data_IF_864401013364
#
_entry.id   IF_864401013364
#
_cell.length_a   1.000
_cell.length_b   1.000
_cell.length_c   1.000
_cell.angle_alpha   90.00
_cell.angle_beta   90.00
_cell.angle_gamma   90.00
#
_symmetry.space_group_name_H-M   'P 1'
#
loop_
_entity.id
_entity.type
_entity.pdbx_description
1 polymer ?
#
# COMPACT_ATOMS: atom_id res chain seq x y z
N UNK A 1 -15.61 11.52 2.02
CA UNK A 1 -15.45 12.74 1.44
C UNK A 1 -15.14 12.06 0.01
N UNK A 2 -16.22 12.83 -1.24
CA UNK A 2 -16.21 12.28 -2.23
C UNK A 2 -14.97 13.65 -2.67
N UNK A 3 -14.27 13.12 -3.62
CA UNK A 3 -12.78 13.87 -4.65
C UNK A 3 -13.30 13.66 -5.66
N UNK A 4 -13.99 14.26 -6.45
CA UNK A 4 -14.51 13.89 -7.95
C UNK A 4 -13.67 14.35 -9.26
N UNK A 5 -12.25 15.14 -8.61
CA UNK A 5 -11.60 15.57 -9.34
C UNK A 5 -9.78 14.55 -9.71
N UNK A 6 -9.79 13.78 -8.29
CA UNK A 6 -9.06 12.39 -8.20
C UNK A 6 -9.48 11.16 -9.23
N UNK A 7 -9.64 10.55 -10.19
CA UNK A 7 -9.92 9.77 -10.52
C UNK A 7 -9.42 8.42 -10.53
N UNK A 8 -9.79 7.79 -10.29
CA UNK A 8 -9.28 5.79 -10.31
C UNK A 8 -7.89 5.67 -11.45
N UNK A 9 -6.67 4.94 -10.82
CA UNK A 9 -5.51 4.13 -12.06
C UNK A 9 -6.53 3.64 -12.64
N UNK A 10 -7.09 2.44 -12.81
CA UNK A 10 -7.31 1.63 -13.47
C UNK A 10 -9.01 1.21 -13.96
N UNK A 11 -9.82 2.21 -13.18
CA UNK A 11 -11.32 2.08 -13.90
C UNK A 11 -11.70 3.69 -14.21
N UNK A 12 -12.75 4.14 -15.04
CA UNK A 12 -13.08 5.53 -14.96
C UNK A 12 -14.24 5.68 -13.86
N UNK A 13 -13.94 5.96 -12.42
CA UNK A 13 -14.47 6.09 -10.90
C UNK A 13 -13.71 7.34 -10.80
N UNK A 14 -13.94 7.92 -9.54
CA UNK A 14 -13.55 8.91 -8.49
C UNK A 14 -13.18 8.08 -7.53
N UNK A 15 -11.74 8.86 -6.75
CA UNK A 15 -12.00 8.01 -4.92
C UNK A 15 -12.62 8.88 -4.08
N UNK A 16 -12.82 8.15 -2.69
CA UNK A 16 -13.23 9.00 -2.03
C UNK A 16 -12.01 8.94 -1.01
N UNK A 17 -12.56 9.57 0.19
CA UNK A 17 -11.03 10.07 1.54
C UNK A 17 -12.48 8.74 2.16
N UNK A 18 -11.71 8.02 2.92
CA UNK A 18 -12.23 7.48 3.75
C UNK A 18 -11.59 7.23 5.32
N UNK A 19 -11.94 7.06 6.25
CA UNK A 19 -11.20 7.07 7.82
C UNK A 19 -11.94 5.81 8.21
N UNK A 20 -10.48 4.80 8.85
CA UNK A 20 -10.65 3.61 9.51
C UNK A 20 -10.07 3.30 10.18
N UNK A 21 -9.45 2.15 11.10
CA UNK A 21 -8.38 1.35 12.33
C UNK A 21 -7.15 1.15 11.71
N UNK A 22 -6.80 2.47 10.59
CA UNK A 22 -5.28 2.69 10.26
C UNK A 22 -5.10 3.71 9.46
N UNK A 23 -5.93 4.37 9.98
CA UNK A 23 -6.08 6.48 9.31
C UNK A 23 -6.87 6.44 8.54
N UNK A 24 -6.49 7.79 7.26
CA UNK A 24 -7.35 7.58 6.23
C UNK A 24 -6.45 7.21 5.31
N UNK A 25 -7.74 7.02 4.07
CA UNK A 25 -7.44 6.33 2.44
C UNK A 25 -7.79 6.93 1.82
N UNK A 26 -7.75 6.44 0.86
CA UNK A 26 -8.72 6.95 -1.04
C UNK A 26 -8.83 5.62 -0.90
N UNK A 27 -10.37 5.41 -1.54
CA UNK A 27 -10.97 4.06 -1.91
C UNK A 27 -11.96 4.65 -3.52
N UNK A 28 -12.00 3.74 -4.24
CA UNK A 28 -12.70 3.71 -5.61
C UNK A 28 -14.30 3.62 -4.94
N UNK A 29 -15.18 4.82 -5.46
CA UNK A 29 -16.57 4.92 -5.24
C UNK A 29 -17.45 3.71 -5.29
N UNK A 30 -16.90 3.05 -6.93
CA UNK A 30 -18.29 1.91 -6.42
C UNK A 30 -17.41 0.37 -6.05
N UNK A 31 -16.49 0.63 -4.53
CA UNK A 31 -17.05 -0.46 -3.76
C UNK A 31 -18.12 -1.32 -3.32
N UNK A 32 -18.32 -2.52 -3.97
CA UNK A 32 -17.34 -3.64 -4.07
C UNK A 32 -16.81 -4.18 -5.08
N UNK A 33 -17.12 -3.18 -6.34
CA UNK A 33 -17.22 -3.77 -7.45
C UNK A 33 -15.49 -2.95 -7.93
N UNK A 34 -15.14 -2.07 -7.59
CA UNK A 34 -13.87 -1.41 -8.00
C UNK A 34 -13.08 -1.43 -5.88
N UNK A 35 -11.75 -2.60 -6.39
CA UNK A 35 -11.42 -3.09 -5.32
C UNK A 35 -9.86 -1.93 -5.20
N UNK A 36 -9.89 -1.23 -5.78
CA UNK A 36 -8.83 -0.20 -5.50
C UNK A 36 -8.83 0.96 -4.24
N UNK A 37 -7.55 1.09 -3.94
CA UNK A 37 -7.35 1.67 -2.23
C UNK A 37 -6.14 2.37 -2.59
N UNK A 38 -5.45 3.57 -2.33
CA UNK A 38 -4.65 4.21 -2.48
C UNK A 38 -4.24 5.03 -1.09
N UNK A 39 -2.95 5.44 -0.73
CA UNK A 39 -2.85 6.38 0.13
C UNK A 39 -2.67 7.70 0.01
N UNK A 40 -3.62 8.44 0.29
CA UNK A 40 -3.42 10.15 0.18
C UNK A 40 -1.89 10.46 -0.03
N UNK A 41 -2.46 12.17 -0.75
CA UNK A 41 -1.13 12.58 -1.01
C UNK A 41 -1.75 13.94 0.20
N UNK A 42 -0.27 14.33 1.24
CA UNK A 42 -0.43 15.33 2.01
C UNK A 42 -1.13 16.56 1.04
N UNK A 43 -1.15 17.09 -0.14
CA UNK A 43 -1.85 18.07 -0.64
C UNK A 43 -3.32 17.21 -1.28
N UNK A 44 -3.55 16.47 -1.02
CA UNK A 44 -4.73 15.96 -1.15
C UNK A 44 -5.73 16.09 -0.33
N UNK A 45 -4.96 15.94 1.32
CA UNK A 45 -5.55 16.05 2.74
C UNK A 45 -5.91 17.72 2.82
N UNK A 46 -4.73 18.03 3.00
CA UNK A 46 -4.83 19.64 2.63
C UNK A 46 -6.31 20.58 1.97
N UNK A 47 -6.11 20.26 1.06
CA UNK A 47 -7.25 20.35 0.03
C UNK A 47 -8.81 20.09 0.45
N UNK A 48 -8.68 19.43 1.67
CA UNK A 48 -9.98 18.84 2.21
C UNK A 48 -9.94 19.01 3.60
N UNK A 49 -9.27 19.71 4.33
CA UNK A 49 -8.71 19.26 5.72
C UNK A 49 -9.66 20.15 6.81
N UNK A 50 -10.46 20.99 5.96
CA UNK A 50 -11.60 21.52 6.77
C UNK A 50 -12.72 20.38 6.80
N UNK A 51 -13.07 19.63 5.87
CA UNK A 51 -14.15 18.44 5.81
C UNK A 51 -13.89 17.14 6.80
N UNK A 52 -12.37 17.25 6.64
CA UNK A 52 -11.62 16.32 7.73
C UNK A 52 -12.27 16.36 8.92
N UNK A 53 -12.34 14.97 10.22
CA UNK A 53 -12.47 14.78 11.11
C UNK A 53 -11.26 15.56 11.93
N UNK A 54 -11.14 16.55 13.43
CA UNK A 54 -9.94 17.08 13.81
C UNK A 54 -9.31 16.10 14.49
N UNK A 55 -9.64 14.86 14.53
CA UNK A 55 -8.72 13.73 14.96
C UNK A 55 -7.56 13.56 14.17
N UNK A 56 -7.60 14.08 12.67
CA UNK A 56 -6.44 13.31 11.41
C UNK A 56 -6.10 15.23 10.73
N UNK A 57 -6.53 16.28 11.42
CA UNK A 57 -5.82 17.19 10.85
C UNK A 57 -4.64 17.75 11.11
N UNK A 58 -3.84 17.25 11.73
CA UNK A 58 -2.32 17.23 11.86
C UNK A 58 -1.60 16.20 10.47
N UNK A 59 -2.74 15.60 9.67
CA UNK A 59 -2.14 15.03 8.12
C UNK A 59 -2.26 15.91 7.26
N UNK A 60 -2.73 17.15 7.60
CA UNK A 60 -2.95 18.31 6.85
C UNK A 60 -1.73 19.28 6.92
N UNK A 61 -1.12 19.24 7.96
CA UNK A 61 -0.22 20.03 8.64
C UNK A 61 1.22 19.71 8.26
N UNK A 62 1.10 18.31 7.75
CA UNK A 62 2.42 17.72 7.17
C UNK A 62 3.32 18.04 6.66
N UNK A 63 5.00 17.80 6.08
CA UNK A 63 5.64 18.15 5.29
C UNK A 63 4.76 17.46 3.61
N UNK A 64 4.34 18.38 2.76
CA UNK A 64 3.88 18.00 1.46
C UNK A 64 4.45 17.61 0.59
N UNK A 65 5.72 17.65 0.28
CA UNK A 65 6.43 17.35 -0.20
C UNK A 65 8.41 17.17 0.45
N UNK A 66 9.42 16.65 -0.17
CA UNK A 66 10.52 16.41 0.37
C UNK A 66 11.57 17.87 -0.05
N UNK A 67 12.59 17.42 0.20
CA UNK A 67 13.47 18.81 -0.37
C UNK A 67 14.20 18.56 -1.70
N UNK A 68 13.65 17.25 -2.56
CA UNK A 68 13.53 16.70 -3.75
C UNK A 68 12.56 17.64 -4.54
N UNK A 69 10.66 17.89 -3.75
CA UNK A 69 10.33 18.42 -4.38
C UNK A 69 8.91 17.04 -5.45
N UNK A 70 10.26 15.40 -4.58
CA UNK A 70 8.75 14.56 -4.70
C UNK A 70 7.44 15.05 -3.83
N UNK A 71 6.53 14.64 -3.94
CA UNK A 71 4.81 15.12 -3.37
C UNK A 71 4.89 13.48 -2.07
N UNK A 72 4.56 14.29 -1.10
CA UNK A 72 4.61 13.34 0.50
C UNK A 72 2.83 12.66 0.35
N UNK A 73 3.39 11.18 0.58
CA UNK A 73 1.76 10.36 0.83
C UNK A 73 1.60 9.98 2.30
N UNK A 74 0.79 9.95 2.78
CA UNK A 74 0.54 9.82 4.13
C UNK A 74 -0.15 8.14 4.33
N UNK A 75 1.14 7.68 4.68
CA UNK A 75 0.77 6.20 5.59
C UNK A 75 0.88 5.59 6.81
N UNK A 76 0.61 4.17 7.14
CA UNK A 76 0.35 3.89 8.62
C UNK A 76 1.08 2.73 8.25
N UNK A 77 2.05 2.83 10.19
CA UNK A 77 3.47 1.75 10.16
C UNK A 77 1.85 0.97 11.24
N UNK A 78 1.96 -0.52 10.51
CA UNK A 78 1.34 -1.62 11.36
C UNK A 78 1.96 -1.89 12.63
N UNK A 79 3.31 -1.59 12.41
CA UNK A 79 4.65 -1.97 13.28
C UNK A 79 4.34 -1.59 14.88
N UNK A 80 4.27 0.48 14.07
CA UNK A 80 4.22 1.40 15.50
C UNK A 80 3.12 1.73 15.74
N UNK A 81 1.99 1.59 14.92
CA UNK A 81 0.59 1.96 15.38
C UNK A 81 0.23 3.31 14.77
N UNK A 82 1.37 3.85 14.31
CA UNK A 82 1.26 5.25 13.90
C UNK A 82 1.15 5.63 12.31
N UNK A 83 0.59 6.86 12.23
CA UNK A 83 0.52 7.49 10.83
C UNK A 83 2.12 8.20 10.48
N UNK A 84 2.60 8.02 9.31
CA UNK A 84 3.97 8.77 8.77
C UNK A 84 3.51 8.89 7.56
N UNK A 85 3.96 10.42 6.67
CA UNK A 85 4.68 10.49 5.48
C UNK A 85 5.72 10.08 5.00
N UNK A 86 5.58 9.61 3.46
CA UNK A 86 7.09 9.47 3.16
C UNK A 86 6.66 10.00 1.23
N UNK A 87 7.80 9.92 0.93
CA UNK A 87 7.87 10.15 -0.80
C UNK A 87 8.08 9.25 -1.46
N UNK A 88 7.42 9.07 -2.79
CA UNK A 88 8.13 7.51 -3.27
C UNK A 88 8.16 8.67 -4.53
N UNK A 89 8.87 8.05 -5.75
CA UNK A 89 9.55 8.75 -6.93
C UNK A 89 9.75 7.78 -7.76
N UNK A 90 8.97 7.99 -9.22
CA UNK A 90 8.72 6.37 -10.19
C UNK A 90 8.21 5.31 -9.63
N UNK A 91 7.48 5.39 -8.65
CA UNK A 91 7.02 4.23 -8.36
C UNK A 91 8.01 3.73 -6.91
N UNK A 92 8.79 4.55 -6.55
CA UNK A 92 9.97 3.46 -5.97
C UNK A 92 10.02 4.55 -4.46
N UNK A 93 10.15 4.37 -3.18
CA UNK A 93 10.14 5.09 -2.41
C UNK A 93 11.68 5.79 -2.44
N UNK A 94 11.84 7.20 -2.53
CA UNK A 94 13.02 7.99 -1.92
C UNK A 94 13.84 7.45 -1.06
N UNK A 95 13.71 7.12 -0.03
CA UNK A 95 14.22 6.74 1.51
C UNK A 95 13.79 7.94 2.46
N UNK A 96 13.32 9.34 1.97
CA UNK A 96 12.14 10.53 2.81
C UNK A 96 11.81 10.01 3.72
N UNK A 97 10.90 10.05 4.70
CA UNK A 97 9.86 10.04 5.34
C UNK A 97 9.97 11.20 6.83
N UNK A 98 8.50 11.37 7.41
CA UNK A 98 8.17 11.97 8.77
C UNK A 98 7.74 11.27 9.42
N UNK A 99 7.44 11.69 10.82
CA UNK A 99 6.62 11.15 11.74
C UNK A 99 6.06 12.07 12.48
N UNK A 100 4.66 11.92 12.90
CA UNK A 100 4.07 12.95 13.93
C UNK A 100 4.29 12.39 15.22
N UNK A 101 4.72 13.08 16.17
CA UNK A 101 5.44 13.17 17.36
C UNK A 101 5.70 13.98 18.04
N UNK A 102 4.95 14.08 19.84
CA UNK A 102 4.75 15.22 20.63
C UNK A 102 4.24 16.63 19.89
N UNK A 103 3.12 16.70 19.02
CA UNK A 103 2.42 17.74 18.58
C UNK A 103 3.41 18.22 16.91
N UNK A 104 4.65 17.68 16.67
CA UNK A 104 5.40 17.95 15.32
C UNK A 104 5.34 16.95 14.58
N UNK A 105 6.29 17.51 13.71
CA UNK A 105 6.37 16.73 12.11
C UNK A 105 8.14 16.06 12.14
N UNK A 106 8.17 14.80 12.75
CA UNK A 106 9.71 14.74 13.09
C UNK A 106 10.13 13.97 11.89
N UNK A 107 11.32 14.99 10.68
CA UNK A 107 12.20 13.77 9.81
C UNK A 107 13.20 13.13 10.50
N UNK A 108 13.39 11.75 10.51
CA UNK A 108 14.43 11.42 11.33
C UNK A 108 15.74 11.23 10.32
N UNK A 109 16.44 11.80 10.54
CA UNK A 109 17.91 12.19 9.61
C UNK A 109 18.65 10.58 9.25
N UNK A 110 18.29 9.05 10.28
CA UNK A 110 18.43 8.27 10.30
C UNK A 110 17.60 7.70 9.31
N UNK A 111 17.45 7.47 7.86
CA UNK A 111 17.26 6.37 7.23
C UNK A 111 18.18 5.33 7.33
N UNK A 112 17.14 4.37 8.17
CA UNK A 112 17.45 3.12 7.74
C UNK A 112 18.37 2.89 6.41
N UNK A 113 19.76 2.03 6.07
CA UNK A 113 20.24 1.97 5.01
C UNK A 113 19.34 0.77 4.36
N UNK A 114 18.92 1.11 2.99
CA UNK A 114 17.92 0.64 2.14
C UNK A 114 18.60 -0.98 2.34
N UNK A 115 18.55 -1.77 2.92
CA UNK A 115 19.24 -3.28 2.42
C UNK A 115 18.14 -3.86 1.03
N UNK A 116 18.82 -3.94 -0.14
CA UNK A 116 18.78 -4.02 -1.29
C UNK A 116 18.71 -5.81 -1.15
N UNK A 117 17.45 -5.96 -0.92
CA UNK A 117 17.20 -7.63 -1.00
C UNK A 117 17.21 -7.93 -2.15
N UNK A 118 18.47 -8.48 -2.76
CA UNK A 118 18.53 -9.12 -4.16
C UNK A 118 17.84 -10.79 -3.93
N UNK A 119 16.46 -10.39 -4.73
CA UNK A 119 15.70 -11.54 -4.42
C UNK A 119 16.04 -12.39 -5.49
N UNK A 120 17.19 -13.27 -5.00
CA UNK A 120 17.52 -13.91 -5.64
C UNK A 120 16.68 -15.32 -7.04
N UNK A 121 16.65 -14.98 -7.55
CA UNK A 121 15.62 -15.43 -8.76
C UNK A 121 15.66 -17.30 -8.64
N UNK A 122 15.12 -17.76 -7.85
CA UNK A 122 14.64 -19.32 -8.20
C UNK A 122 14.06 -19.56 -9.30
N UNK A 123 14.73 -20.26 -10.34
CA UNK A 123 14.11 -20.55 -11.39
C UNK A 123 13.20 -21.06 -11.51
N UNK A 124 11.75 -20.96 -12.04
CA UNK A 124 11.01 -21.61 -12.56
C UNK A 124 11.05 -22.68 -13.08
N UNK A 125 11.44 -24.12 -12.63
CA UNK A 125 11.29 -25.54 -13.67
C UNK A 125 10.04 -26.10 -14.08
N UNK A 126 9.51 -25.61 -15.24
CA UNK A 126 8.55 -26.66 -15.71
C UNK A 126 7.75 -27.82 -15.36
N UNK A 127 6.37 -27.30 -15.08
CA UNK A 127 5.72 -28.54 -15.03
C UNK A 127 5.47 -29.36 -16.29
N UNK A 128 5.87 -30.59 -16.13
CA UNK A 128 5.79 -31.56 -17.64
C UNK A 128 4.11 -32.43 -16.84
N UNK A 129 3.07 -32.51 -17.40
CA UNK A 129 2.61 -34.07 -17.50
C UNK A 129 2.91 -35.03 -18.48
N UNK A 130 2.80 -36.64 -18.08
CA UNK A 130 2.28 -37.96 -19.06
C UNK A 130 2.31 -38.57 -18.07
N UNK A 131 2.23 -39.75 -19.00
CA UNK A 131 1.24 -41.29 -18.25
C UNK A 131 1.53 -41.98 -18.27
N UNK A 132 1.74 -43.17 -17.15
CA UNK A 132 1.07 -44.75 -17.31
C UNK A 132 2.47 -45.55 -17.44
N UNK A 133 2.17 -46.88 -16.86
CA UNK A 133 2.71 -48.28 -16.80
C UNK A 133 4.19 -48.24 -16.39
N UNK A 134 4.76 -49.63 -15.96
CA UNK A 134 4.14 -51.12 -15.39
C UNK A 134 5.32 -51.23 -14.57
N UNK A 135 5.04 -52.76 -13.59
CA UNK A 135 3.78 -53.63 -13.76
C UNK A 135 4.54 -54.55 -12.76
N UNK A 136 3.66 -54.66 -11.93
CA UNK A 136 3.83 -55.74 -10.47
C UNK A 136 2.24 -55.33 -9.68
N UNK A 137 2.15 -56.69 -8.41
CA UNK A 137 1.85 -58.03 -8.69
C UNK A 137 0.89 -58.53 -7.62
N UNK A 138 -0.17 -59.67 -8.18
CA UNK A 138 -0.64 -59.87 -6.56
C UNK A 138 -2.37 -60.53 -6.92
N UNK A 139 -2.24 -61.48 -6.57
CA UNK A 139 -3.98 -62.52 -7.12
C UNK A 139 -3.70 -63.84 -6.58
N UNK A 140 -4.04 -63.98 -5.49
CA UNK A 140 -5.20 -64.91 -5.41
C UNK A 140 -6.92 -63.69 -5.09
N UNK A 141 -7.79 -64.00 -5.36
CA UNK A 141 -9.03 -65.18 -6.18
C UNK A 141 -9.85 -65.55 -4.18
N UNK A 142 -10.60 -65.70 -4.44
CA UNK A 142 -11.80 -67.03 -3.62
C UNK A 142 -12.38 -66.22 -2.54
N UNK A 143 -14.02 -66.11 -2.48
CA UNK A 143 -14.62 -66.83 -2.95
C UNK A 143 -16.08 -66.20 -2.76
N UNK A 144 -17.62 -67.23 -2.80
CA UNK A 144 -18.79 -65.78 -2.98
C UNK A 144 -19.14 -65.51 -1.77
#
# INVERSE_FOLDING_TARGET
IPMPDLRCEKVDDFYLLRDGASGIFLAASQFPRNRETRAPLVREVASVADQLDPKHRYLADAPAEDPQGNPAQIRYSRKTREQYVMTESDGKATGWKAFYRSGEWEVPEKVPPVRKTIRKKTKAAKKKTKTAKKKSAGTPATQP
#
